data_IF_172444291215
#
_entry.id   IF_172444291215
#
_cell.length_a   1.000
_cell.length_b   1.000
_cell.length_c   1.000
_cell.angle_alpha   90.00
_cell.angle_beta   90.00
_cell.angle_gamma   90.00
#
_symmetry.space_group_name_H-M   'P 1'
#
loop_
_entity.id
_entity.type
_entity.pdbx_description
1 polymer ?
#
# COMPACT_ATOMS: atom_id res chain seq x y z
N UNK A 1 45.29 7.64 -7.20
CA UNK A 1 45.34 8.62 -8.22
C UNK A 1 43.97 8.46 -8.89
N UNK A 2 43.27 9.55 -9.05
CA UNK A 2 42.28 9.56 -9.78
C UNK A 2 42.67 10.23 -11.11
N UNK A 3 41.49 9.83 -12.05
CA UNK A 3 41.24 10.13 -13.59
C UNK A 3 40.39 11.22 -13.57
N UNK A 4 41.53 12.65 -13.42
CA UNK A 4 41.09 13.84 -14.34
C UNK A 4 40.54 14.43 -15.58
N UNK A 5 41.08 13.54 -16.38
CA UNK A 5 40.92 13.49 -17.63
C UNK A 5 39.99 12.27 -18.69
N UNK A 6 38.81 12.29 -18.00
CA UNK A 6 37.94 11.27 -18.44
C UNK A 6 37.32 12.26 -19.03
N UNK A 7 36.39 12.60 -19.99
CA UNK A 7 36.10 13.27 -21.20
C UNK A 7 34.19 12.88 -20.27
N UNK A 8 33.92 14.30 -19.55
CA UNK A 8 32.56 13.87 -19.03
C UNK A 8 31.63 12.47 -20.11
N UNK A 9 31.39 12.02 -18.89
CA UNK A 9 30.40 10.67 -19.63
C UNK A 9 28.75 11.17 -20.29
N UNK A 10 28.73 10.82 -21.61
CA UNK A 10 27.92 11.44 -22.53
C UNK A 10 26.25 11.05 -21.53
N UNK A 11 25.77 11.94 -21.59
CA UNK A 11 24.37 12.06 -20.81
C UNK A 11 23.41 10.91 -20.93
N UNK A 12 23.40 10.03 -21.76
CA UNK A 12 22.76 9.14 -22.05
C UNK A 12 23.23 7.70 -21.28
N UNK A 13 24.44 7.98 -21.08
CA UNK A 13 25.32 6.67 -20.03
C UNK A 13 25.23 7.00 -18.57
N UNK A 14 25.04 8.21 -18.16
CA UNK A 14 24.84 8.78 -16.91
C UNK A 14 23.17 8.19 -16.84
N UNK A 15 22.29 9.34 -17.78
CA UNK A 15 21.07 8.19 -17.27
C UNK A 15 20.71 6.78 -17.48
N UNK A 16 21.37 6.14 -18.19
CA UNK A 16 21.77 4.83 -18.14
C UNK A 16 22.43 4.09 -16.89
N UNK A 17 23.42 4.57 -16.26
CA UNK A 17 23.60 4.24 -15.38
C UNK A 17 23.09 4.39 -13.94
N UNK A 18 22.09 5.89 -13.97
CA UNK A 18 21.37 6.20 -12.69
C UNK A 18 20.11 5.46 -12.82
N UNK A 19 19.35 4.95 -13.79
CA UNK A 19 18.09 3.88 -13.94
C UNK A 19 18.80 2.37 -13.46
N UNK A 20 20.12 2.39 -13.20
CA UNK A 20 20.64 0.41 -12.96
C UNK A 20 20.74 0.51 -11.49
N UNK A 21 21.41 1.90 -10.77
CA UNK A 21 21.49 2.49 -9.53
C UNK A 21 20.30 2.36 -8.46
N UNK A 22 19.32 3.01 -9.42
CA UNK A 22 17.84 3.06 -8.85
C UNK A 22 16.85 1.21 -8.82
N UNK A 23 17.37 0.95 -9.97
CA UNK A 23 16.86 -0.60 -10.24
C UNK A 23 17.37 -1.18 -9.12
N UNK A 24 19.04 -1.04 -8.76
CA UNK A 24 19.53 -2.05 -8.12
C UNK A 24 18.86 -1.53 -6.68
N UNK A 25 18.64 -0.35 -6.24
CA UNK A 25 18.30 0.20 -4.31
C UNK A 25 17.03 -0.21 -4.34
N UNK A 26 15.77 -0.67 -5.12
CA UNK A 26 14.59 -0.73 -5.26
C UNK A 26 14.74 -2.52 -5.06
N UNK A 27 15.53 -3.04 -5.25
CA UNK A 27 15.86 -4.93 -5.31
C UNK A 27 16.12 -4.87 -3.74
N UNK A 28 16.74 -4.14 -3.27
CA UNK A 28 17.48 -3.72 -1.65
C UNK A 28 16.62 -3.48 -0.69
N UNK A 29 15.73 -2.43 -1.02
CA UNK A 29 14.66 -2.16 -0.01
C UNK A 29 13.72 -3.39 -0.28
N UNK A 30 13.41 -3.95 -1.34
CA UNK A 30 12.22 -5.03 -1.32
C UNK A 30 13.05 -6.20 -0.69
N UNK A 31 14.52 -6.49 -0.28
CA UNK A 31 14.81 -7.54 0.61
C UNK A 31 15.10 -7.15 1.88
N UNK A 32 15.41 -5.91 2.28
CA UNK A 32 15.56 -5.07 3.80
C UNK A 32 13.80 -5.66 4.64
N UNK A 33 12.98 -4.95 3.73
CA UNK A 33 11.70 -5.24 3.73
C UNK A 33 11.01 -6.92 3.98
N UNK A 34 11.29 -7.57 2.92
CA UNK A 34 11.11 -8.88 3.48
C UNK A 34 12.01 -9.18 4.50
N UNK A 35 13.01 -8.86 5.27
CA UNK A 35 13.86 -9.04 6.33
C UNK A 35 12.89 -8.77 7.83
N UNK A 36 13.04 -7.41 7.32
CA UNK A 36 11.72 -7.09 8.30
C UNK A 36 10.57 -7.72 8.85
N UNK A 37 9.72 -7.67 7.78
CA UNK A 37 8.21 -8.47 7.78
C UNK A 37 8.18 -9.82 8.55
N UNK A 38 9.58 -10.51 8.20
CA UNK A 38 10.01 -11.98 8.99
C UNK A 38 10.60 -11.97 10.51
N UNK A 39 11.27 -10.57 10.65
CA UNK A 39 11.26 -10.17 11.95
C UNK A 39 9.86 -9.80 12.77
N UNK A 40 8.74 -9.06 12.85
CA UNK A 40 7.38 -9.01 12.64
C UNK A 40 7.22 -10.18 12.73
N UNK A 41 7.08 -11.16 12.15
CA UNK A 41 6.30 -12.30 12.73
C UNK A 41 7.20 -13.28 14.07
N UNK A 42 8.43 -12.88 14.06
CA UNK A 42 9.15 -13.64 15.13
C UNK A 42 8.83 -12.60 16.56
N UNK A 43 8.56 -11.38 16.37
CA UNK A 43 8.44 -10.76 17.59
C UNK A 43 7.07 -10.66 17.87
N UNK A 44 6.08 -11.36 17.10
CA UNK A 44 4.70 -11.52 17.45
C UNK A 44 4.60 -12.92 18.17
N UNK A 45 5.18 -13.75 17.72
CA UNK A 45 5.65 -15.04 17.93
C UNK A 45 5.98 -15.48 19.45
N UNK A 46 7.24 -14.53 19.39
CA UNK A 46 7.86 -13.64 20.81
C UNK A 46 6.50 -13.11 22.07
N UNK A 47 6.39 -12.31 22.07
CA UNK A 47 5.09 -11.57 22.26
C UNK A 47 4.22 -12.36 23.01
N UNK A 48 3.54 -12.95 22.11
CA UNK A 48 2.57 -14.36 22.52
C UNK A 48 3.25 -14.97 23.48
N UNK A 49 4.25 -15.78 23.64
CA UNK A 49 4.60 -16.91 24.61
C UNK A 49 5.15 -15.71 25.93
N UNK A 50 5.67 -14.71 26.36
CA UNK A 50 5.76 -14.03 27.37
C UNK A 50 4.73 -13.47 27.74
N UNK A 51 3.83 -13.23 27.09
CA UNK A 51 2.94 -12.81 27.31
C UNK A 51 1.99 -13.99 28.16
N UNK A 52 1.85 -15.40 27.51
CA UNK A 52 1.28 -16.45 28.45
C UNK A 52 2.33 -16.37 29.48
N UNK A 53 3.75 -16.39 29.13
CA UNK A 53 4.39 -17.05 30.93
C UNK A 53 4.17 -15.46 31.36
N UNK A 54 3.12 -14.51 32.02
CA UNK A 54 2.92 -13.61 32.29
C UNK A 54 4.15 -12.06 32.66
N UNK A 55 5.10 -12.07 31.60
CA UNK A 55 6.45 -11.09 32.23
C UNK A 55 6.06 -9.87 31.07
N UNK A 56 5.25 -9.32 31.88
CA UNK A 56 4.33 -7.75 31.10
C UNK A 56 5.78 -7.33 30.79
N UNK A 57 7.38 -6.68 31.66
CA UNK A 57 7.69 -5.95 31.11
C UNK A 57 8.59 -6.69 29.98
N UNK A 58 8.63 -7.86 29.48
CA UNK A 58 9.68 -8.60 28.11
C UNK A 58 8.57 -7.89 27.28
N UNK A 59 7.18 -8.22 27.49
CA UNK A 59 5.90 -7.97 26.40
C UNK A 59 6.46 -6.54 26.14
N UNK A 60 5.82 -5.13 26.93
CA UNK A 60 5.90 -4.04 26.83
C UNK A 60 7.42 -3.74 26.01
N UNK A 61 8.23 -3.76 25.83
CA UNK A 61 9.78 -3.53 25.50
C UNK A 61 9.41 -4.04 23.91
N UNK A 62 9.16 -5.95 23.88
CA UNK A 62 8.70 -6.32 22.29
C UNK A 62 7.71 -5.72 21.65
N UNK A 63 6.81 -5.21 22.26
CA UNK A 63 5.26 -4.19 21.73
C UNK A 63 6.28 -3.43 21.41
N UNK A 64 7.48 -2.40 21.77
CA UNK A 64 7.72 -1.19 21.31
C UNK A 64 8.31 -1.79 19.93
N UNK A 65 9.63 -2.62 20.26
CA UNK A 65 9.91 -3.05 18.57
C UNK A 65 9.06 -3.45 18.04
N UNK A 66 7.48 -4.25 18.14
CA UNK A 66 7.00 -4.67 16.83
C UNK A 66 6.60 -3.27 16.49
N UNK A 67 6.21 -2.47 16.69
CA UNK A 67 5.32 -0.94 16.45
C UNK A 67 6.73 -0.40 15.62
N UNK A 68 8.09 0.35 16.19
CA UNK A 68 9.29 0.53 15.17
C UNK A 68 8.99 -0.54 13.91
N UNK A 69 9.04 -1.92 13.97
CA UNK A 69 9.45 -2.58 12.92
C UNK A 69 8.12 -2.46 11.43
N UNK A 70 7.00 -2.14 12.41
CA UNK A 70 6.31 -1.90 11.14
C UNK A 70 6.32 -0.45 10.78
N UNK A 71 6.15 0.45 11.69
CA UNK A 71 6.51 2.00 11.08
C UNK A 71 7.92 1.84 10.11
N UNK A 72 8.94 0.88 10.40
CA UNK A 72 9.87 0.99 9.13
C UNK A 72 9.51 0.09 8.19
N UNK A 73 9.02 -1.00 7.97
CA UNK A 73 8.10 -1.50 6.74
C UNK A 73 7.33 -0.38 6.21
N UNK A 74 6.61 0.18 6.45
CA UNK A 74 5.38 1.35 5.75
C UNK A 74 6.58 2.19 5.09
N UNK A 75 7.75 2.66 6.08
CA UNK A 75 8.59 3.85 5.24
C UNK A 75 9.41 3.17 4.39
N UNK A 76 9.43 1.42 4.32
CA UNK A 76 10.22 1.06 2.96
C UNK A 76 9.76 0.53 1.84
N UNK A 77 8.24 1.12 1.83
CA UNK A 77 7.17 0.89 1.22
C UNK A 77 7.39 2.26 0.57
N UNK A 78 7.20 3.37 1.55
CA UNK A 78 7.29 4.79 0.63
C UNK A 78 8.72 5.55 0.05
N UNK A 79 9.71 4.62 0.47
CA UNK A 79 10.48 4.93 0.01
C UNK A 79 10.46 4.00 -1.84
N UNK A 80 10.50 2.86 -1.22
CA UNK A 80 10.23 2.00 -2.91
C UNK A 80 9.43 2.88 -4.04
N UNK A 81 8.48 3.79 -3.31
CA UNK A 81 6.78 4.58 -4.21
C UNK A 81 8.27 5.35 -4.57
N UNK A 82 9.06 6.23 -3.70
CA UNK A 82 9.31 7.46 -4.03
C UNK A 82 10.73 7.40 -5.00
N UNK A 83 11.51 6.08 -4.92
CA UNK A 83 12.56 5.20 -6.07
C UNK A 83 11.45 5.12 -7.71
N UNK A 84 10.33 4.74 -7.12
CA UNK A 84 9.91 4.50 -8.86
C UNK A 84 9.70 5.63 -9.51
N UNK A 85 9.09 6.50 -8.39
CA UNK A 85 8.71 7.78 -8.84
C UNK A 85 10.11 9.02 -9.84
N UNK A 86 11.65 8.15 -9.15
CA UNK A 86 12.64 9.25 -10.12
C UNK A 86 12.66 8.04 -11.17
N UNK A 87 12.60 6.68 -11.06
CA UNK A 87 12.74 6.02 -11.88
C UNK A 87 12.24 6.82 -12.98
N UNK A 88 10.81 7.12 -12.72
CA UNK A 88 10.14 7.48 -14.15
C UNK A 88 10.31 8.73 -14.74
N UNK A 89 10.78 9.82 -13.44
CA UNK A 89 11.15 11.19 -13.83
C UNK A 89 12.58 10.84 -14.93
N UNK A 90 13.05 10.30 -14.71
CA UNK A 90 14.39 9.62 -15.52
C UNK A 90 13.76 9.04 -17.17
N UNK A 91 13.43 8.42 -16.73
CA UNK A 91 12.46 8.09 -18.28
C UNK A 91 11.89 9.29 -18.97
N UNK A 92 11.11 10.02 -18.33
CA UNK A 92 10.80 11.11 -19.21
C UNK A 92 12.55 11.84 -19.75
N UNK A 93 13.48 12.20 -18.48
CA UNK A 93 14.64 12.85 -19.24
C UNK A 93 15.20 12.12 -20.45
N UNK A 94 15.28 10.81 -20.22
CA UNK A 94 16.16 10.41 -21.33
C UNK A 94 14.87 10.36 -22.35
N UNK A 95 13.83 10.68 -22.86
CA UNK A 95 12.62 10.59 -23.94
C UNK A 95 13.23 11.93 -23.91
N UNK A 96 13.34 13.25 -23.28
CA UNK A 96 13.53 14.08 -23.90
C UNK A 96 15.20 14.51 -24.43
N UNK A 97 15.67 14.09 -24.12
CA UNK A 97 17.08 13.52 -24.50
C UNK A 97 17.13 13.14 -26.22
N UNK A 98 16.54 11.93 -26.37
CA UNK A 98 16.07 11.36 -27.64
C UNK A 98 15.04 12.58 -28.80
N UNK A 99 14.44 13.35 -27.97
CA UNK A 99 13.74 14.27 -28.81
C UNK A 99 15.05 15.23 -28.80
N UNK A 100 15.72 15.94 -28.02
CA UNK A 100 16.66 17.02 -27.99
C UNK A 100 18.02 16.20 -29.02
N UNK A 101 18.32 15.35 -29.43
CA UNK A 101 18.89 14.64 -30.07
C UNK A 101 18.43 14.45 -31.81
N UNK A 102 17.12 13.97 -31.55
CA UNK A 102 16.63 14.49 -33.24
C UNK A 102 16.33 15.68 -33.21
N UNK A 103 15.80 16.38 -32.77
CA UNK A 103 15.57 17.83 -32.98
C UNK A 103 17.00 18.45 -33.45
N UNK A 104 18.14 18.16 -32.91
CA UNK A 104 19.41 18.63 -33.38
C UNK A 104 19.54 18.36 -34.42
N UNK A 105 19.31 17.21 -34.97
CA UNK A 105 19.87 16.43 -36.54
C UNK A 105 18.90 17.41 -37.22
N UNK A 106 17.83 17.65 -36.58
CA UNK A 106 16.76 18.62 -37.63
C UNK A 106 16.98 19.47 -38.13
N UNK A 107 17.46 20.88 -36.64
CA UNK A 107 17.83 21.89 -36.49
C UNK A 107 19.50 21.57 -37.72
N UNK A 108 20.10 21.16 -37.25
CA UNK A 108 21.79 21.02 -38.49
C UNK A 108 20.69 20.74 -40.01
N UNK A 109 19.79 19.78 -40.47
CA UNK A 109 19.43 19.91 -41.86
C UNK A 109 19.14 21.30 -42.29
N UNK A 110 18.00 21.86 -40.96
CA UNK A 110 17.25 23.14 -41.32
C UNK A 110 18.74 23.90 -41.45
N UNK A 111 19.97 24.36 -40.74
CA UNK A 111 20.70 24.97 -40.89
C UNK A 111 21.61 24.78 -42.15
N UNK A 112 21.75 23.77 -43.13
CA UNK A 112 21.90 23.44 -43.94
C UNK A 112 20.78 24.09 -45.18
N UNK A 113 19.49 23.86 -45.21
CA UNK A 113 18.71 24.64 -46.30
C UNK A 113 18.77 26.06 -46.18
N UNK A 114 18.64 26.40 -44.82
CA UNK A 114 18.68 27.88 -44.23
C UNK A 114 19.97 28.67 -44.88
N UNK A 115 21.10 28.36 -45.04
CA UNK A 115 22.35 28.81 -45.72
C UNK A 115 21.27 28.43 -47.00
N UNK A 116 20.65 27.62 -47.51
CA UNK A 116 20.35 27.88 -49.06
C UNK A 116 18.86 28.96 -48.72
N UNK A 117 18.35 28.91 -47.78
CA UNK A 117 17.26 29.82 -48.01
C UNK A 117 17.08 30.35 -46.44
N UNK A 118 17.36 31.72 -46.14
CA UNK A 118 16.39 32.71 -45.57
C UNK A 118 16.27 32.81 -43.75
N UNK A 119 16.68 33.62 -43.06
CA UNK A 119 16.75 33.66 -41.46
C UNK A 119 15.77 33.60 -40.43
N UNK A 120 14.54 34.51 -40.80
CA UNK A 120 13.92 34.87 -39.68
C UNK A 120 12.97 34.21 -38.59
N UNK A 121 12.68 33.15 -38.88
CA UNK A 121 12.24 32.07 -38.34
C UNK A 121 12.73 30.97 -37.05
N UNK A 122 13.81 31.12 -37.13
CA UNK A 122 14.24 30.48 -35.78
C UNK A 122 14.84 31.50 -34.99
N UNK A 123 14.86 32.42 -34.47
CA UNK A 123 14.35 33.55 -33.74
C UNK A 123 13.24 33.04 -32.40
N UNK A 124 12.11 33.04 -32.82
CA UNK A 124 11.35 32.46 -32.44
C UNK A 124 11.10 31.33 -31.65
N UNK A 125 11.62 30.24 -32.25
CA UNK A 125 11.61 29.14 -31.74
C UNK A 125 12.60 28.53 -30.26
N UNK A 126 13.65 29.41 -30.65
CA UNK A 126 14.78 29.70 -29.12
C UNK A 126 13.86 30.29 -27.84
N UNK A 127 13.29 31.82 -28.42
CA UNK A 127 12.67 32.24 -27.70
C UNK A 127 11.77 31.76 -26.71
N UNK A 128 10.61 30.74 -27.46
CA UNK A 128 9.52 30.00 -27.13
C UNK A 128 10.32 28.49 -25.95
N UNK A 129 10.87 28.00 -26.55
CA UNK A 129 11.55 27.02 -25.69
C UNK A 129 12.45 27.35 -24.75
N UNK A 130 12.93 28.59 -24.60
CA UNK A 130 13.25 29.46 -22.95
C UNK A 130 12.01 29.30 -22.09
N UNK A 131 11.13 30.01 -22.97
CA UNK A 131 9.97 30.28 -21.53
C UNK A 131 9.20 28.90 -21.46
N UNK A 132 9.56 28.43 -22.01
CA UNK A 132 8.41 27.30 -21.59
C UNK A 132 9.82 26.41 -20.44
N UNK A 133 11.01 26.65 -20.53
CA UNK A 133 11.48 26.24 -19.69
C UNK A 133 11.68 26.86 -18.51
N UNK A 134 11.53 28.08 -18.20
CA UNK A 134 11.79 28.78 -17.40
C UNK A 134 10.16 28.30 -16.25
N UNK A 135 9.18 27.92 -17.52
CA UNK A 135 8.07 27.98 -17.13
C UNK A 135 7.82 26.18 -15.88
N UNK A 136 8.70 25.82 -15.81
CA UNK A 136 9.26 23.94 -15.23
C UNK A 136 10.01 24.25 -14.36
N UNK A 137 10.70 24.94 -14.26
CA UNK A 137 11.37 24.88 -13.00
C UNK A 137 10.44 26.55 -11.59
N UNK A 138 10.02 27.12 -11.76
CA UNK A 138 8.78 27.18 -10.86
C UNK A 138 7.98 26.78 -10.16
N UNK A 139 7.38 25.60 -11.13
CA UNK A 139 6.20 24.36 -11.02
C UNK A 139 6.83 23.39 -9.50
N UNK A 140 8.06 23.42 -9.92
CA UNK A 140 8.66 22.87 -9.26
C UNK A 140 9.31 23.10 -8.11
N UNK A 141 9.44 24.66 -7.75
CA UNK A 141 10.04 25.37 -6.38
C UNK A 141 8.40 25.46 -5.49
N UNK A 142 7.61 25.35 -6.35
CA UNK A 142 5.95 25.40 -5.31
C UNK A 142 5.40 24.09 -4.77
N UNK A 143 6.26 23.39 -5.26
CA UNK A 143 5.98 21.74 -4.79
C UNK A 143 6.94 21.46 -3.41
N UNK A 144 7.36 22.08 -3.14
CA UNK A 144 8.65 21.66 -2.12
C UNK A 144 7.89 21.89 -0.67
N UNK A 145 7.62 23.42 -0.94
CA UNK A 145 7.05 24.04 0.45
C UNK A 145 6.00 23.62 1.12
N UNK A 146 5.16 23.04 0.19
CA UNK A 146 4.03 22.16 0.74
C UNK A 146 3.90 20.48 1.77
N UNK A 147 5.06 20.37 1.57
CA UNK A 147 5.34 18.71 2.06
C UNK A 147 6.22 18.88 3.81
N UNK A 148 6.51 19.91 3.88
CA UNK A 148 7.48 19.74 5.52
C UNK A 148 6.93 20.23 6.70
N UNK A 149 5.72 20.21 6.67
CA UNK A 149 4.58 20.98 7.35
C UNK A 149 3.69 19.76 7.97
N UNK A 150 4.10 18.63 8.06
CA UNK A 150 3.36 17.28 8.50
C UNK A 150 3.78 16.35 9.42
N UNK A 151 5.01 16.47 10.26
CA UNK A 151 5.78 15.95 10.84
C UNK A 151 5.96 16.57 12.30
N UNK A 152 4.89 16.86 13.06
CA UNK A 152 5.13 17.09 14.11
C UNK A 152 3.98 16.24 15.20
N UNK A 153 4.26 15.26 15.84
CA UNK A 153 3.86 14.48 16.90
C UNK A 153 4.55 13.95 17.70
N UNK A 154 5.04 15.15 18.76
CA UNK A 154 5.80 13.90 19.64
C UNK A 154 5.01 13.63 20.67
N UNK A 155 5.10 11.96 21.02
CA UNK A 155 4.86 10.76 21.63
C UNK A 155 5.00 11.09 23.26
N UNK A 156 3.53 11.18 23.59
CA UNK A 156 3.55 11.04 25.06
C UNK A 156 3.31 9.62 25.97
N UNK A 157 3.67 9.26 27.49
CA UNK A 157 4.07 8.30 28.11
C UNK A 157 2.84 7.61 27.76
N UNK A 158 1.58 7.96 28.15
CA UNK A 158 0.19 6.94 28.06
C UNK A 158 0.01 6.67 26.90
N UNK A 159 0.40 7.20 26.11
CA UNK A 159 0.31 6.40 24.47
C UNK A 159 1.03 5.44 24.31
N UNK A 160 2.23 4.52 25.16
CA UNK A 160 2.65 3.61 24.77
C UNK A 160 2.25 2.81 25.42
N UNK A 161 1.28 2.56 26.70
CA UNK A 161 0.57 1.43 27.24
C UNK A 161 -0.44 1.49 26.78
N UNK A 162 -1.29 2.38 25.81
CA UNK A 162 -2.46 2.09 24.75
C UNK A 162 -1.70 1.24 23.37
N UNK A 163 -0.91 1.61 23.31
CA UNK A 163 0.06 0.93 22.07
C UNK A 163 0.04 -0.33 22.84
N UNK A 164 0.34 -0.78 23.63
CA UNK A 164 0.91 -2.34 24.04
C UNK A 164 -0.40 -2.44 24.17
N UNK A 165 -1.53 -2.77 24.95
CA UNK A 165 -2.78 -2.83 24.86
C UNK A 165 -3.42 -3.34 23.47
N UNK A 166 -3.49 -1.85 22.63
CA UNK A 166 -3.71 -1.88 21.17
C UNK A 166 -2.88 -3.28 20.65
N UNK A 167 -1.68 -3.63 20.81
CA UNK A 167 -0.63 -4.48 20.11
C UNK A 167 -1.38 -5.88 20.66
N UNK A 168 -1.24 -6.33 21.74
CA UNK A 168 -1.69 -7.21 22.40
C UNK A 168 -3.52 -7.76 22.11
N UNK A 169 -4.44 -6.60 21.85
CA UNK A 169 -5.16 -7.02 21.38
C UNK A 169 -5.20 -7.18 19.71
N UNK A 170 -4.88 -7.04 18.85
CA UNK A 170 -4.19 -7.50 17.47
C UNK A 170 -3.74 -9.05 17.58
N UNK A 171 -3.00 -8.94 18.21
CA UNK A 171 -2.58 -10.44 18.23
C UNK A 171 -3.53 -11.58 18.71
N UNK A 172 -4.04 -11.17 19.55
CA UNK A 172 -5.38 -12.20 19.88
C UNK A 172 -4.46 -12.58 21.58
N UNK A 173 -4.29 -11.92 22.21
CA UNK A 173 -3.93 -12.36 23.76
C UNK A 173 -4.67 -12.08 24.17
N UNK A 174 -5.67 -12.31 24.57
CA UNK A 174 -6.98 -11.70 25.77
C UNK A 174 -6.36 -12.74 26.98
N UNK A 175 -6.30 -12.11 27.82
CA UNK A 175 -5.74 -12.80 29.34
C UNK A 175 -6.64 -13.19 30.13
N UNK A 176 -7.86 -13.72 29.24
CA UNK A 176 -9.07 -13.95 29.75
C UNK A 176 -9.55 -15.49 29.35
N UNK A 177 -9.22 -15.92 28.25
CA UNK A 177 -9.76 -17.58 27.53
C UNK A 177 -8.94 -18.60 28.20
N UNK A 178 -8.17 -18.83 28.69
CA UNK A 178 -7.62 -20.24 29.19
C UNK A 178 -7.62 -20.45 30.20
N UNK A 179 -8.93 -19.88 31.06
CA UNK A 179 -9.32 -20.73 32.34
C UNK A 179 -10.38 -21.28 32.59
N UNK A 180 -11.57 -21.39 31.29
CA UNK A 180 -12.85 -22.12 31.16
C UNK A 180 -12.61 -23.66 30.31
N UNK A 181 -12.02 -24.29 30.15
CA UNK A 181 -12.03 -25.38 29.67
C UNK A 181 -11.00 -26.55 30.63
N UNK A 182 -11.15 -27.05 31.74
CA UNK A 182 -11.75 -28.70 32.19
C UNK A 182 -11.87 -29.03 33.67
N UNK A 183 -11.97 -30.30 33.61
CA UNK A 183 -13.46 -31.17 32.79
C UNK A 183 -14.36 -31.63 33.83
N UNK A 184 -15.45 -31.63 32.85
CA UNK A 184 -16.54 -32.10 34.09
C UNK A 184 -17.44 -33.28 33.00
N UNK A 185 -17.57 -34.29 33.57
CA UNK A 185 -17.84 -35.63 32.77
C UNK A 185 -19.57 -35.71 32.21
N UNK A 186 -20.03 -36.58 31.38
CA UNK A 186 -21.23 -36.48 30.60
C UNK A 186 -22.85 -36.79 31.01
N UNK A 187 -23.68 -36.31 30.83
CA UNK A 187 -25.01 -36.72 30.87
C UNK A 187 -25.97 -36.63 30.09
N UNK A 188 -25.99 -38.11 29.29
CA UNK A 188 -26.75 -38.36 28.33
C UNK A 188 -28.10 -38.89 28.94
N UNK A 189 -28.73 -38.19 28.34
CA UNK A 189 -30.28 -39.13 28.28
C UNK A 189 -30.83 -38.29 27.16
N UNK A 190 -31.27 -38.85 25.80
CA UNK A 190 -31.67 -40.33 25.66
C UNK A 190 -33.27 -39.79 24.91
N UNK A 191 -33.54 -40.40 24.05
CA UNK A 191 -34.20 -40.17 22.78
C UNK A 191 -35.57 -41.44 22.62
N UNK A 192 -36.81 -40.92 22.29
CA UNK A 192 -37.95 -41.67 22.13
C UNK A 192 -39.35 -41.47 21.74
N UNK A 193 -39.26 -40.82 20.87
CA UNK A 193 -41.06 -41.67 20.33
C UNK A 193 -42.32 -41.75 21.11
N UNK A 194 -43.22 -41.25 20.90
CA UNK A 194 -44.75 -41.17 20.14
C UNK A 194 -45.78 -41.95 20.71
N UNK A 195 -46.92 -41.28 20.63
CA UNK A 195 -48.33 -42.18 20.47
C UNK A 195 -49.09 -41.40 19.64
N UNK A 196 -49.89 -41.91 19.45
CA UNK A 196 -50.89 -42.05 17.78
C UNK A 196 -52.49 -41.47 17.79
N UNK A 197 -53.19 -41.64 16.86
CA UNK A 197 -54.26 -42.04 16.72
C UNK A 197 -55.06 -40.62 15.97
N UNK A 198 -56.30 -39.98 15.08
CA UNK A 198 -56.84 -41.17 13.91
C UNK A 198 -57.05 -40.69 12.89
N UNK A 199 -57.16 -41.24 11.88
CA UNK A 199 -57.65 -40.95 10.67
C UNK A 199 -58.98 -41.77 9.96
N UNK A 200 -59.97 -41.67 9.19
CA UNK A 200 -59.70 -41.56 8.44
C UNK A 200 -60.98 -41.29 7.12
N UNK A 201 -60.44 -40.78 6.04
CA UNK A 201 -61.18 -40.50 4.69
C UNK A 201 -62.21 -39.68 4.53
N UNK A 202 -62.80 -39.30 3.15
CA UNK A 202 -62.24 -38.95 1.96
C UNK A 202 -63.02 -37.76 1.16
N UNK A 203 -63.06 -37.07 -0.03
CA UNK A 203 -62.11 -37.94 -1.38
C UNK A 203 -61.26 -36.43 -1.94
N UNK A 204 -60.59 -36.81 -2.79
CA UNK A 204 -59.37 -36.64 -3.56
C UNK A 204 -59.66 -35.59 -4.99
N UNK A 205 -59.48 -34.38 -5.02
CA UNK A 205 -59.37 -33.34 -6.41
C UNK A 205 -58.50 -32.62 -7.00
N UNK A 206 -57.50 -33.54 -7.72
CA UNK A 206 -56.38 -33.10 -8.83
C UNK A 206 -55.92 -31.64 -8.60
N UNK A 207 -54.82 -30.97 -8.87
CA UNK A 207 -54.41 -29.63 -9.41
C UNK A 207 -53.28 -28.89 -9.03
N UNK A 208 -51.81 -29.12 -9.58
CA UNK A 208 -50.65 -28.94 -9.77
C UNK A 208 -50.36 -27.63 -9.32
N UNK A 209 -49.10 -27.79 -8.76
CA UNK A 209 -47.84 -26.92 -8.71
C UNK A 209 -48.21 -25.47 -8.55
N UNK A 210 -48.01 -24.61 -6.82
CA UNK A 210 -46.70 -23.90 -7.19
C UNK A 210 -46.53 -22.49 -7.94
N UNK A 211 -46.49 -21.21 -6.81
CA UNK A 211 -45.81 -20.26 -6.96
C UNK A 211 -46.50 -19.02 -6.91
N UNK A 212 -45.59 -18.90 -5.66
CA UNK A 212 -46.14 -17.38 -5.05
C UNK A 212 -46.42 -17.43 -3.85
N UNK A 213 -45.59 -16.90 -2.83
CA UNK A 213 -46.02 -16.84 -1.40
C UNK A 213 -45.30 -16.03 -0.51
N UNK A 214 -44.10 -15.38 -0.96
CA UNK A 214 -42.96 -14.89 -0.38
C UNK A 214 -43.16 -13.41 -0.32
N UNK A 215 -43.52 -12.56 -1.17
CA UNK A 215 -43.90 -11.00 -1.35
C UNK A 215 -45.18 -10.78 -0.23
N UNK A 216 -45.85 -11.58 -0.26
CA UNK A 216 -46.77 -10.85 1.26
C UNK A 216 -46.60 -10.80 2.39
N UNK A 217 -45.27 -11.32 2.63
CA UNK A 217 -44.20 -11.58 4.21
C UNK A 217 -43.71 -10.22 3.96
N UNK A 218 -42.69 -9.82 3.01
CA UNK A 218 -41.72 -9.00 2.97
C UNK A 218 -43.24 -7.30 2.85
N UNK A 219 -44.23 -7.27 2.23
CA UNK A 219 -45.07 -6.32 1.96
C UNK A 219 -45.52 -5.85 4.01
N UNK A 220 -45.59 -6.86 4.50
CA UNK A 220 -46.25 -6.48 6.31
C UNK A 220 -44.95 -6.60 6.75
N UNK A 221 -43.63 -6.47 6.84
CA UNK A 221 -42.33 -5.62 7.16
C UNK A 221 -41.98 -4.47 7.14
N UNK A 222 -42.46 -4.13 5.76
CA UNK A 222 -42.02 -2.96 5.25
C UNK A 222 -43.40 -1.98 6.15
N UNK A 223 -44.90 -2.22 5.95
CA UNK A 223 -45.93 -1.55 6.69
C UNK A 223 -45.58 -1.53 8.37
N UNK A 224 -44.82 -2.25 9.11
CA UNK A 224 -44.64 -2.42 10.15
C UNK A 224 -43.17 -0.95 10.76
N UNK A 225 -42.53 -1.17 9.56
CA UNK A 225 -41.73 0.34 9.22
C UNK A 225 -41.81 1.48 9.54
N UNK A 226 -42.71 2.16 8.76
CA UNK A 226 -43.66 2.84 8.35
C UNK A 226 -44.70 3.88 9.44
N UNK A 227 -44.73 3.28 11.21
CA UNK A 227 -45.41 3.81 11.85
C UNK A 227 -44.86 4.16 12.95
#
# INVERSE_FOLDING_TARGET
MGNIFGKDKPLKEVLRENKRMITRAIRELDRERASLEREEKRLISDIKKFAKQQQMGSVKIMAKDLVRTRQYITKFIEMRSHLNGASLKLQTVKSHQALAESMSSVAKAMVKMNKAVNVPAINKMMQDFARENEKSELMQEMMGDAMDDVMDQEGNEEEEEMVVSQVLDEIGVSFGDEMMEAPGKPVAVAKGKEQEQEIPAAPVGMGAAEGGGDMSELEQRLNNLRR
#
